data_IF_357726618890
#
_entry.id   IF_357726618890
#
_cell.length_a   1.000
_cell.length_b   1.000
_cell.length_c   1.000
_cell.angle_alpha   90.00
_cell.angle_beta   90.00
_cell.angle_gamma   90.00
#
_symmetry.space_group_name_H-M   'P 1'
#
loop_
_entity.id
_entity.type
_entity.pdbx_description
1 polymer ?
#
# COMPACT_ATOMS: atom_id res chain seq x y z
N UNK A 1 6.14 4.42 -0.47
CA UNK A 1 4.76 4.17 -0.88
C UNK A 1 4.30 4.98 -2.26
N UNK A 2 3.81 4.63 -3.53
CA UNK A 2 3.14 4.64 -4.39
C UNK A 2 1.30 4.91 -3.97
N UNK A 3 1.28 6.12 -4.80
CA UNK A 3 -0.53 6.68 -4.68
C UNK A 3 -0.61 6.99 -6.45
N UNK A 4 -1.57 5.62 -6.80
CA UNK A 4 -2.28 5.87 -7.90
C UNK A 4 -3.53 6.40 -8.26
N UNK A 5 -3.83 7.18 -8.80
CA UNK A 5 -5.32 7.82 -9.04
C UNK A 5 -5.91 7.71 -10.41
N UNK A 6 -7.32 8.54 -10.18
CA UNK A 6 -8.04 8.50 -11.04
C UNK A 6 -8.84 9.58 -11.10
N UNK A 7 -9.05 10.79 -11.93
CA UNK A 7 -10.20 11.72 -11.76
C UNK A 7 -11.13 11.84 -12.79
N UNK A 8 -12.56 11.40 -12.69
CA UNK A 8 -13.11 12.14 -14.01
C UNK A 8 -14.31 12.92 -13.52
N UNK A 9 -14.09 13.96 -14.42
CA UNK A 9 -14.81 15.53 -14.46
C UNK A 9 -15.66 15.49 -15.41
N UNK A 10 -16.50 16.17 -15.25
CA UNK A 10 -17.71 16.62 -15.84
C UNK A 10 -16.91 17.17 -17.54
N UNK A 11 -16.22 17.69 -17.33
CA UNK A 11 -15.49 18.30 -18.86
C UNK A 11 -14.48 17.32 -18.99
N UNK A 12 -14.32 15.74 -18.65
CA UNK A 12 -13.68 14.43 -19.06
C UNK A 12 -14.22 13.72 -18.46
N UNK A 13 -15.34 13.17 -18.63
CA UNK A 13 -16.15 11.34 -17.78
C UNK A 13 -15.42 10.13 -18.73
N UNK A 14 -15.42 9.03 -17.67
CA UNK A 14 -15.19 7.71 -18.48
C UNK A 14 -16.96 7.72 -19.28
N UNK A 15 -16.43 7.76 -20.16
CA UNK A 15 -17.85 6.85 -21.12
C UNK A 15 -18.35 5.87 -21.35
N UNK A 16 -19.12 5.44 -21.31
CA UNK A 16 -20.26 4.18 -21.54
C UNK A 16 -19.02 3.32 -22.27
N UNK A 17 -18.77 2.12 -21.12
CA UNK A 17 -18.20 1.03 -21.83
C UNK A 17 -16.50 1.59 -21.99
N UNK A 18 -15.52 2.62 -22.05
CA UNK A 18 -14.84 3.36 -21.92
C UNK A 18 -13.85 2.62 -20.60
N UNK A 19 -12.51 2.40 -20.73
CA UNK A 19 -11.66 1.40 -20.03
C UNK A 19 -10.23 3.03 -19.78
N UNK A 20 -9.99 3.15 -18.15
CA UNK A 20 -8.98 4.10 -18.34
C UNK A 20 -7.73 3.43 -16.80
N UNK A 21 -6.57 3.62 -17.16
CA UNK A 21 -5.60 3.41 -16.40
C UNK A 21 -5.61 4.18 -15.09
N UNK A 22 -5.34 4.09 -14.03
CA UNK A 22 -4.57 4.91 -12.95
C UNK A 22 -3.75 5.39 -13.00
N UNK A 23 -3.22 6.33 -12.56
CA UNK A 23 -1.95 7.81 -13.16
C UNK A 23 -1.20 7.67 -11.65
N UNK A 24 0.04 7.21 -11.81
CA UNK A 24 0.97 7.77 -10.51
C UNK A 24 0.92 9.06 -10.53
N UNK A 25 0.64 9.79 -9.32
CA UNK A 25 0.39 10.66 -8.38
C UNK A 25 1.49 11.46 -8.52
N UNK A 26 2.54 10.56 -8.39
CA UNK A 26 4.09 11.37 -8.75
C UNK A 26 4.73 11.68 -9.65
N UNK A 27 4.53 11.22 -10.99
CA UNK A 27 5.06 11.23 -11.95
C UNK A 27 3.75 11.40 -13.19
N UNK A 28 2.71 11.38 -12.54
CA UNK A 28 1.48 11.79 -13.65
C UNK A 28 1.49 10.84 -15.04
N UNK A 29 2.25 9.32 -15.15
CA UNK A 29 2.19 8.76 -15.85
C UNK A 29 1.50 7.96 -15.71
N UNK A 30 0.27 7.23 -16.46
CA UNK A 30 -0.82 6.26 -16.51
C UNK A 30 0.44 5.12 -15.85
N UNK A 31 -0.85 4.15 -15.02
CA UNK A 31 -0.49 2.57 -15.35
C UNK A 31 -0.41 1.76 -16.52
N UNK A 32 0.81 0.72 -17.06
CA UNK A 32 1.42 0.13 -15.38
C UNK A 32 2.48 0.74 -15.13
N UNK A 33 2.45 0.24 -13.82
CA UNK A 33 3.75 0.73 -12.84
C UNK A 33 4.51 -0.70 -12.36
N UNK A 34 6.10 -0.10 -12.89
CA UNK A 34 7.82 -1.51 -12.35
C UNK A 34 8.10 -0.99 -11.18
N UNK A 35 7.59 -2.45 -10.45
CA UNK A 35 8.45 -2.50 -9.25
C UNK A 35 9.91 -3.02 -9.92
N UNK A 36 10.99 -2.06 -9.59
CA UNK A 36 12.16 -3.07 -9.56
C UNK A 36 12.44 -3.49 -8.49
N UNK A 37 12.98 -5.00 -9.19
CA UNK A 37 13.75 -5.91 -8.24
C UNK A 37 14.67 -5.06 -6.71
N UNK A 38 14.16 -5.96 -5.31
CA UNK A 38 14.55 -5.75 -4.80
C UNK A 38 13.55 -4.90 -3.79
N UNK A 39 13.17 -4.96 -3.99
CA UNK A 39 11.42 -3.78 -3.77
C UNK A 39 10.37 -5.35 -3.72
N UNK A 40 9.44 -5.62 -2.40
CA UNK A 40 8.13 -5.86 -2.21
C UNK A 40 7.15 -4.99 -2.53
N UNK A 41 6.37 -5.64 -2.52
CA UNK A 41 5.27 -4.27 -2.77
C UNK A 41 4.18 -5.04 -1.81
N UNK A 42 2.93 -3.94 -1.29
CA UNK A 42 1.93 -4.65 -0.65
C UNK A 42 0.61 -3.33 -1.48
N UNK A 43 -0.92 -4.24 -2.08
CA UNK A 43 -1.86 -2.96 -2.08
C UNK A 43 -2.35 -3.18 -0.83
N UNK A 44 -2.69 -1.98 0.00
CA UNK A 44 -3.04 -1.71 0.78
C UNK A 44 -4.26 -0.85 1.13
N UNK A 45 -4.64 0.24 0.82
CA UNK A 45 -6.14 0.90 0.70
C UNK A 45 -6.26 1.32 -0.65
N UNK A 46 -7.49 1.28 -0.81
CA UNK A 46 -8.25 1.72 -1.65
C UNK A 46 -9.58 2.62 -1.35
N UNK A 47 -9.65 3.81 -2.26
CA UNK A 47 -11.10 4.21 -2.53
C UNK A 47 -11.47 4.79 -3.68
N UNK A 48 -13.06 4.85 -3.64
CA UNK A 48 -13.50 5.07 -4.84
C UNK A 48 -14.82 5.91 -4.70
N UNK A 49 -15.41 6.69 -5.91
CA UNK A 49 -16.45 7.55 -5.37
C UNK A 49 -16.77 7.66 -6.54
N UNK A 50 -17.90 7.45 -7.42
CA UNK A 50 -18.23 7.48 -8.51
C UNK A 50 -20.02 7.69 -8.41
N UNK A 51 -20.38 7.83 -9.46
CA UNK A 51 -21.55 8.49 -10.00
C UNK A 51 -22.50 7.29 -11.02
N UNK A 52 -21.76 5.67 -10.75
CA UNK A 52 -22.77 4.88 -11.27
C UNK A 52 -22.09 3.75 -11.48
N UNK A 53 -22.13 2.13 -11.96
CA UNK A 53 -21.32 1.08 -11.79
C UNK A 53 -19.89 0.92 -12.77
N UNK A 54 -19.21 0.57 -12.09
CA UNK A 54 -17.71 0.51 -12.83
C UNK A 54 -17.24 -0.65 -12.26
N UNK A 55 -15.89 -1.40 -13.13
CA UNK A 55 -15.21 -2.51 -12.60
C UNK A 55 -13.61 -1.91 -12.27
N UNK A 56 -13.28 -1.85 -11.44
CA UNK A 56 -11.87 -2.15 -11.08
C UNK A 56 -10.93 -3.28 -11.27
N UNK A 57 -9.87 -3.01 -12.31
CA UNK A 57 -9.18 -4.55 -12.22
C UNK A 57 -7.58 -4.30 -11.82
N UNK A 58 -6.90 -4.95 -10.98
CA UNK A 58 -5.99 -5.35 -10.41
C UNK A 58 -5.01 -5.90 -11.18
N UNK A 59 -3.84 -6.13 -11.65
CA UNK A 59 -3.58 -6.97 -12.08
C UNK A 59 -2.18 -7.06 -11.42
N UNK A 60 -1.34 -8.07 -11.27
CA UNK A 60 0.45 -7.75 -11.11
C UNK A 60 1.27 -9.45 -12.08
N UNK A 61 2.14 -8.77 -12.65
CA UNK A 61 2.79 -10.07 -13.33
C UNK A 61 4.51 -9.58 -12.15
N UNK A 62 5.06 -11.02 -12.23
CA UNK A 62 6.44 -11.39 -12.35
C UNK A 62 7.08 -11.82 -13.36
N UNK A 63 7.95 -11.26 -13.45
CA UNK A 63 9.01 -11.06 -14.90
C UNK A 63 8.01 -11.75 -16.10
N UNK A 64 6.68 -11.18 -16.12
CA UNK A 64 6.13 -10.96 -17.51
C UNK A 64 5.04 -12.24 -17.04
N UNK A 65 5.21 -12.82 -15.93
CA UNK A 65 4.32 -14.22 -15.57
C UNK A 65 2.98 -13.60 -15.13
N UNK A 66 1.99 -14.06 -15.29
CA UNK A 66 0.60 -13.57 -14.38
C UNK A 66 0.11 -14.28 -13.18
N UNK A 67 0.54 -13.42 -12.29
CA UNK A 67 0.47 -13.92 -10.28
C UNK A 67 -0.80 -13.36 -9.81
N UNK A 68 -1.45 -12.25 -10.12
CA UNK A 68 -2.72 -11.67 -9.58
C UNK A 68 -3.32 -10.85 -10.63
N UNK A 69 -4.57 -11.40 -10.75
CA UNK A 69 -5.65 -10.56 -11.09
C UNK A 69 -7.25 -10.68 -10.83
N UNK A 70 -7.88 -9.39 -10.20
CA UNK A 70 -8.44 -9.29 -8.89
C UNK A 70 -9.44 -8.26 -9.90
N UNK A 71 -10.54 -8.80 -9.90
CA UNK A 71 -11.68 -7.53 -10.62
C UNK A 71 -12.87 -7.32 -9.07
N UNK A 72 -12.90 -6.26 -9.37
CA UNK A 72 -13.09 -5.32 -7.92
C UNK A 72 -14.88 -5.07 -8.43
N UNK A 73 -15.37 -5.09 -7.90
CA UNK A 73 -16.86 -4.56 -8.60
C UNK A 73 -17.51 -4.23 -7.34
N UNK A 74 -16.80 -2.55 -7.40
CA UNK A 74 -17.91 -1.81 -6.17
C UNK A 74 -19.24 -1.56 -6.55
N UNK A 75 -20.10 -2.15 -5.35
CA UNK A 75 -21.39 -1.87 -5.53
C UNK A 75 -22.18 -1.15 -6.06
N UNK A 76 -23.23 -1.34 -6.83
CA UNK A 76 -23.52 -0.30 -8.10
C UNK A 76 -24.67 1.27 -7.33
N UNK A 77 -24.53 1.23 -6.17
CA UNK A 77 -25.58 1.79 -5.34
C UNK A 77 -24.93 3.30 -4.74
N UNK A 78 -23.93 4.07 -6.05
CA UNK A 78 -23.63 5.43 -5.91
C UNK A 78 -22.37 5.09 -4.35
N UNK A 79 -22.31 3.71 -3.99
CA UNK A 79 -21.37 4.14 -2.44
C UNK A 79 -20.01 4.75 -2.81
N UNK A 80 -19.89 6.14 -1.69
CA UNK A 80 -18.63 6.25 -1.52
C UNK A 80 -17.77 5.20 -0.74
N UNK A 81 -17.21 4.57 -1.63
CA UNK A 81 -15.98 3.84 -0.51
C UNK A 81 -15.57 4.72 0.48
N UNK A 82 -15.56 4.66 1.70
CA UNK A 82 -14.81 5.20 2.59
C UNK A 82 -13.16 4.22 2.75
N UNK A 83 -12.21 5.04 2.88
CA UNK A 83 -10.90 4.40 2.80
C UNK A 83 -10.92 3.18 3.41
N UNK A 84 -10.97 1.97 2.45
CA UNK A 84 -11.23 0.23 2.80
C UNK A 84 -9.16 0.18 2.96
N UNK A 85 -9.12 -0.56 4.03
CA UNK A 85 -7.83 -1.07 3.82
C UNK A 85 -7.75 -2.74 3.50
N UNK A 86 -6.72 -2.90 2.40
CA UNK A 86 -6.21 -3.87 1.54
C UNK A 86 -5.50 -4.74 2.11
N UNK A 87 -5.74 -5.73 3.19
CA UNK A 87 -4.77 -6.37 4.01
C UNK A 87 -4.07 -7.43 2.87
N UNK A 88 -4.27 -8.54 2.20
CA UNK A 88 -4.80 -9.70 1.09
C UNK A 88 -3.38 -9.45 -0.05
N UNK A 89 -3.16 -8.49 -0.77
CA UNK A 89 -1.94 -8.57 -1.94
C UNK A 89 -0.85 -8.37 -1.40
N UNK A 90 -0.06 -8.59 -2.00
CA UNK A 90 1.55 -8.27 -2.21
C UNK A 90 2.44 -9.54 -2.51
N UNK A 91 3.58 -8.75 -2.97
CA UNK A 91 4.50 -9.95 -3.81
C UNK A 91 5.34 -10.57 -2.81
N UNK A 92 5.28 -10.37 -1.44
CA UNK A 92 6.40 -11.18 -0.29
C UNK A 92 5.50 -12.55 -0.30
N UNK A 93 4.22 -12.96 -0.74
CA UNK A 93 3.76 -14.13 -0.42
C UNK A 93 4.47 -15.39 -1.73
N UNK A 94 5.11 -14.56 -2.86
CA UNK A 94 5.28 -15.19 -4.49
C UNK A 94 6.98 -15.05 -4.21
N UNK A 95 7.58 -13.47 -3.98
CA UNK A 95 8.81 -13.73 -4.34
C UNK A 95 9.37 -12.99 -2.54
N UNK A 96 9.41 -13.19 -1.58
CA UNK A 96 9.61 -13.14 -0.53
C UNK A 96 11.43 -12.50 -0.31
N UNK A 97 12.27 -12.45 -1.36
CA UNK A 97 13.21 -12.33 -1.18
C UNK A 97 13.48 -10.95 -2.34
N UNK A 98 11.98 -10.92 -3.24
CA UNK A 98 12.18 -9.49 -4.39
C UNK A 98 12.74 -9.89 -4.74
N UNK A 99 13.35 -10.87 -5.62
CA UNK A 99 14.33 -11.01 -6.41
C UNK A 99 14.39 -10.84 -8.11
N UNK A 100 12.77 -10.60 -8.51
CA UNK A 100 12.05 -10.54 -9.78
C UNK A 100 11.64 -9.07 -9.57
N UNK A 101 11.44 -8.60 -11.02
CA UNK A 101 10.68 -7.23 -11.12
C UNK A 101 9.29 -7.67 -11.48
N UNK A 102 8.75 -6.90 -10.63
CA UNK A 102 7.25 -6.84 -10.60
C UNK A 102 6.44 -5.99 -11.85
N UNK A 103 5.12 -6.14 -12.24
CA UNK A 103 4.83 -4.76 -13.29
C UNK A 103 3.37 -4.92 -12.68
N UNK A 104 3.05 -3.73 -11.93
CA UNK A 104 1.22 -3.60 -11.52
C UNK A 104 0.84 -2.74 -12.42
N UNK A 105 -0.62 -3.20 -12.63
CA UNK A 105 -1.72 -2.28 -13.66
C UNK A 105 -3.30 -2.18 -13.13
N UNK A 106 -3.76 -1.55 -12.90
CA UNK A 106 -4.89 -1.03 -12.37
C UNK A 106 -5.88 -0.07 -13.57
N UNK A 107 -7.13 -0.89 -13.84
CA UNK A 107 -7.82 0.03 -14.67
C UNK A 107 -9.50 -0.20 -14.55
N UNK A 108 -9.84 1.05 -14.65
CA UNK A 108 -10.94 1.14 -14.36
C UNK A 108 -11.92 1.70 -15.63
N UNK A 109 -13.50 0.17 -15.40
CA UNK A 109 -14.37 0.15 -16.90
C UNK A 109 -15.34 0.50 -16.38
N UNK A 110 -15.94 1.31 -17.06
CA UNK A 110 -17.18 1.90 -16.97
C UNK A 110 -18.36 0.61 -17.22
N UNK A 111 -19.19 0.15 -16.75
CA UNK A 111 -20.18 -0.92 -16.88
C UNK A 111 -21.61 -0.61 -16.71
N UNK A 112 -21.83 0.94 -16.93
CA UNK A 112 -23.07 1.42 -16.65
C UNK A 112 -23.71 2.07 -18.11
N UNK A 113 -25.00 2.49 -18.27
CA UNK A 113 -25.54 2.91 -19.42
C UNK A 113 -25.50 4.41 -19.59
N UNK A 114 -24.55 5.12 -18.39
CA UNK A 114 -24.12 6.76 -18.23
C UNK A 114 -22.78 7.49 -18.30
N UNK A 115 -22.46 7.71 -18.65
CA UNK A 115 -21.32 8.62 -18.47
C UNK A 115 -20.49 8.97 -16.85
N UNK A 116 -19.01 8.07 -16.24
CA UNK A 116 -18.88 8.43 -15.07
C UNK A 116 -18.28 9.80 -14.50
N UNK A 117 -18.73 10.40 -13.98
CA UNK A 117 -17.76 10.99 -13.33
C UNK A 117 -17.63 10.42 -11.76
N UNK A 118 -16.37 11.28 -11.04
CA UNK A 118 -15.89 10.87 -9.11
C UNK A 118 -14.63 10.42 -9.82
N UNK A 119 -13.82 9.76 -8.58
CA UNK A 119 -12.46 9.42 -8.37
C UNK A 119 -12.52 8.05 -8.06
N UNK A 120 -10.72 7.69 -8.20
CA UNK A 120 -10.54 6.70 -7.90
C UNK A 120 -9.51 6.85 -7.31
N UNK A 121 -8.52 6.05 -6.08
CA UNK A 121 -7.73 5.65 -5.74
C UNK A 121 -7.15 4.72 -5.34
N UNK A 122 -5.62 4.02 -5.25
CA UNK A 122 -5.08 3.22 -4.50
C UNK A 122 -4.04 3.64 -4.12
N UNK A 123 -3.30 2.64 -2.72
CA UNK A 123 -1.75 2.78 -2.41
C UNK A 123 -1.43 1.75 -2.67
N UNK A 124 0.06 1.34 -3.14
CA UNK A 124 0.84 0.73 -3.20
C UNK A 124 1.91 0.87 -2.61
N UNK A 125 2.29 0.01 -1.43
CA UNK A 125 3.40 0.34 -0.57
C UNK A 125 4.91 -0.83 -0.89
N UNK A 126 5.59 0.21 -1.28
CA UNK A 126 6.90 -0.62 -1.36
C UNK A 126 8.24 -0.86 -0.70
N UNK A 127 8.35 -1.88 -0.22
CA UNK A 127 9.40 -2.30 0.83
C UNK A 127 10.81 -2.75 -0.26
N UNK A 128 12.02 -2.24 0.83
CA UNK A 128 13.04 -2.64 0.00
C UNK A 128 13.49 -3.85 1.18
N UNK A 129 13.52 -4.93 0.24
CA UNK A 129 14.09 -6.05 0.81
C UNK A 129 16.06 -5.69 0.82
N UNK A 130 16.44 -6.37 1.77
CA UNK A 130 18.03 -6.18 2.79
C UNK A 130 18.16 -4.83 3.55
N UNK A 131 17.06 -4.03 3.97
CA UNK A 131 17.26 -3.21 4.94
C UNK A 131 17.65 -4.25 5.69
N UNK A 132 18.66 -3.75 6.76
CA UNK A 132 19.04 -4.32 7.96
C UNK A 132 18.06 -4.48 8.88
N UNK A 133 17.53 -5.72 8.97
CA UNK A 133 16.76 -5.83 10.44
C UNK A 133 17.12 -4.92 11.90
N UNK A 134 16.42 -4.14 11.99
CA UNK A 134 16.99 -3.03 12.82
C UNK A 134 16.42 -3.94 14.32
N UNK A 135 17.69 -4.53 15.03
CA UNK A 135 17.35 -5.64 15.72
C UNK A 135 17.61 -5.01 17.19
N UNK A 136 18.24 -3.54 17.57
CA UNK A 136 18.26 -2.79 18.69
C UNK A 136 18.37 -1.14 18.38
N UNK A 137 17.64 -0.60 19.64
CA UNK A 137 17.47 0.66 19.97
C UNK A 137 18.59 1.42 21.27
N UNK A 138 18.77 2.44 20.14
CA UNK A 138 19.34 3.18 21.72
C UNK A 138 18.39 3.75 22.12
N UNK A 139 18.40 3.82 23.43
CA UNK A 139 17.76 4.59 25.02
C UNK A 139 18.07 5.51 25.53
N UNK A 140 17.76 6.23 26.24
CA UNK A 140 18.20 7.03 27.72
C UNK A 140 17.48 7.02 28.37
N UNK A 141 18.14 6.87 29.76
CA UNK A 141 17.43 6.17 30.79
C UNK A 141 16.72 8.07 31.63
N UNK A 142 15.76 7.91 31.89
CA UNK A 142 14.71 9.33 32.05
C UNK A 142 15.28 9.60 33.55
N UNK A 143 16.08 8.78 34.17
CA UNK A 143 16.15 9.32 36.16
C UNK A 143 17.75 9.25 35.61
N UNK A 144 18.82 8.79 34.74
CA UNK A 144 20.61 9.54 34.93
C UNK A 144 20.92 9.83 33.77
N UNK A 145 20.38 9.37 32.69
CA UNK A 145 20.71 10.12 31.30
C UNK A 145 21.75 9.09 30.64
N UNK A 146 22.11 8.43 31.25
CA UNK A 146 22.98 7.38 30.60
C UNK A 146 21.93 6.76 29.29
N UNK A 147 23.13 6.74 28.32
CA UNK A 147 22.54 6.02 26.94
C UNK A 147 23.02 4.51 26.92
N UNK A 148 21.98 3.75 26.05
CA UNK A 148 22.30 2.27 26.25
C UNK A 148 21.61 1.74 25.06
N UNK A 149 22.12 0.47 24.46
CA UNK A 149 21.00 -0.23 23.42
C UNK A 149 20.05 -1.31 23.98
N UNK A 150 18.97 -1.29 23.65
CA UNK A 150 17.92 -2.53 23.85
C UNK A 150 17.38 -3.08 22.77
N UNK A 151 17.10 -4.24 22.47
CA UNK A 151 15.98 -4.67 21.80
C UNK A 151 15.51 -4.19 21.35
N UNK A 152 14.81 -4.02 20.01
CA UNK A 152 13.91 -2.92 19.24
C UNK A 152 12.61 -2.98 19.97
N UNK A 153 11.95 -4.32 20.22
CA UNK A 153 10.31 -4.45 20.63
C UNK A 153 10.55 -4.60 21.96
N UNK A 154 11.83 -4.28 22.81
CA UNK A 154 11.51 -3.68 24.66
C UNK A 154 10.97 -2.85 24.76
N UNK A 155 10.01 -2.97 25.53
CA UNK A 155 9.29 -1.63 25.97
C UNK A 155 9.45 -1.32 27.46
N UNK A 156 9.78 -2.43 28.57
CA UNK A 156 9.94 -2.21 29.69
C UNK A 156 11.72 -2.17 29.91
N UNK A 157 12.20 -1.24 30.75
CA UNK A 157 13.71 -1.66 30.90
C UNK A 157 14.00 -1.10 32.13
N UNK A 158 15.27 -1.98 32.75
CA UNK A 158 15.49 -1.55 33.83
C UNK A 158 17.19 -0.76 33.70
N UNK A 159 17.48 -0.25 34.06
CA UNK A 159 18.71 0.85 33.16
C UNK A 159 19.54 0.28 33.99
N UNK A 160 20.67 -0.13 33.38
CA UNK A 160 21.99 -0.83 33.75
C UNK A 160 22.80 0.10 34.43
N UNK A 161 22.68 1.55 34.83
CA UNK A 161 23.58 2.17 35.05
C UNK A 161 23.07 2.84 36.54
N UNK A 162 21.55 2.71 37.29
CA UNK A 162 20.76 3.22 38.33
C UNK A 162 19.84 2.43 38.67
N UNK A 163 19.77 1.27 38.30
CA UNK A 163 18.65 0.21 38.71
C UNK A 163 17.24 0.39 38.54
N UNK A 164 16.92 1.87 37.87
CA UNK A 164 15.30 2.19 37.70
C UNK A 164 14.61 1.91 36.56
N UNK A 165 13.65 1.53 36.97
CA UNK A 165 12.65 1.13 35.62
C UNK A 165 11.91 1.93 35.03
N UNK A 166 11.87 1.80 33.28
CA UNK A 166 11.19 2.78 32.87
C UNK A 166 10.37 2.08 31.83
N UNK A 167 9.44 2.90 31.13
CA UNK A 167 9.00 2.67 29.54
C UNK A 167 9.24 3.41 28.52
N UNK A 168 9.08 2.70 27.43
CA UNK A 168 9.76 3.57 26.38
C UNK A 168 8.80 2.77 25.06
N UNK A 169 8.48 3.69 23.70
CA UNK A 169 7.78 3.10 23.33
C UNK A 169 7.98 1.97 22.03
N UNK A 170 7.45 1.31 21.78
CA UNK A 170 7.39 -0.03 20.92
C UNK A 170 7.56 0.61 19.82
N UNK A 171 8.75 -0.12 19.41
CA UNK A 171 9.05 -0.09 17.76
C UNK A 171 9.08 -1.25 16.77
N UNK A 172 8.40 -1.51 15.84
CA UNK A 172 8.30 -2.76 15.17
C UNK A 172 6.62 -2.97 14.49
N UNK A 173 6.68 -4.11 13.56
CA UNK A 173 5.32 -4.23 13.30
C UNK A 173 4.51 -4.84 14.74
N UNK A 174 3.47 -4.46 15.44
CA UNK A 174 2.59 -5.04 16.18
C UNK A 174 2.24 -6.51 15.65
N UNK A 175 2.20 -7.50 16.65
CA UNK A 175 1.95 -9.18 16.17
C UNK A 175 0.59 -9.15 15.54
N UNK A 176 -0.17 -9.21 14.98
CA UNK A 176 -1.08 -9.63 13.96
C UNK A 176 -1.74 -10.60 15.44
N UNK A 177 -2.91 -10.33 16.20
CA UNK A 177 -3.49 -11.58 16.98
C UNK A 177 -4.32 -12.07 16.15
#
# INVERSE_FOLDING_TARGET
QKIFAIFFSNADPLLVGATRHLIDMETFLPTPYTVPAGYTWELREWAGSVNGAIVIRDTATMDGDPVIDIPIYPAPDHCTHEYEQIIAFGSQFYDPQAEHEWVFDCVITNLDDINIEGVGQISLYLHKVGTIEMKEKTVRCLYCKAEFKVPLRQTIIDCPSCGKRFAVPFYGRAPVV
#
